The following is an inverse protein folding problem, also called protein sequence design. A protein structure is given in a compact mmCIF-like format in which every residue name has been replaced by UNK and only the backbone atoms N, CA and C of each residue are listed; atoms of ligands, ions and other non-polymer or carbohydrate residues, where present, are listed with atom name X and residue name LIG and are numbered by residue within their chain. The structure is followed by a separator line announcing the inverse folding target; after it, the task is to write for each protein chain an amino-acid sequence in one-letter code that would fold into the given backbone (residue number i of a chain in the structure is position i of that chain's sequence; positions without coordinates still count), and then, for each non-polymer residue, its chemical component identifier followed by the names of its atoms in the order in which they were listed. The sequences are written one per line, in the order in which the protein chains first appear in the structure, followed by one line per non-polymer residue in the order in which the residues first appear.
data_IF_829329249120
#
_entry.id   IF_829329249120
#
_cell.length_a   1.000
_cell.length_b   1.000
_cell.length_c   1.000
_cell.angle_alpha   90.00
_cell.angle_beta   90.00
_cell.angle_gamma   90.00
#
_symmetry.space_group_name_H-M   'P 1'
#
loop_
_entity.id
_entity.type
_entity.pdbx_description
1 polymer ?
#
# COMPACT_ATOMS: atom_id res chain seq x y z
N UNK A 1 -18.48 16.08 -13.45
CA UNK A 1 -18.16 14.04 -13.58
C UNK A 1 -19.54 13.53 -14.14
N UNK A 2 -20.62 14.03 -13.65
CA UNK A 2 -21.74 13.06 -13.95
C UNK A 2 -22.13 13.49 -15.45
N UNK A 3 -21.92 14.95 -15.87
CA UNK A 3 -22.08 15.54 -17.16
C UNK A 3 -21.00 14.71 -18.27
N UNK A 4 -19.92 14.25 -18.18
CA UNK A 4 -18.78 13.33 -18.77
C UNK A 4 -19.85 12.05 -19.02
N UNK A 5 -20.70 11.63 -18.22
CA UNK A 5 -21.27 10.18 -18.31
C UNK A 5 -22.17 10.09 -19.27
N UNK A 6 -23.40 11.50 -19.56
CA UNK A 6 -24.56 11.83 -19.90
C UNK A 6 -23.97 12.17 -20.95
N UNK A 7 -24.82 11.61 -22.53
CA UNK A 7 -25.45 12.25 -23.21
C UNK A 7 -26.19 13.11 -23.39
N UNK A 8 -26.82 14.37 -24.36
CA UNK A 8 -27.97 15.02 -24.12
C UNK A 8 -28.66 14.58 -25.06
N UNK A 9 -27.61 14.62 -26.36
CA UNK A 9 -28.05 14.12 -27.85
C UNK A 9 -29.23 13.01 -28.62
N UNK A 10 -29.95 12.73 -27.09
CA UNK A 10 -30.80 11.79 -27.64
C UNK A 10 -30.38 10.51 -26.34
N UNK A 11 -31.65 9.25 -26.79
CA UNK A 11 -31.58 7.77 -26.20
C UNK A 11 -30.28 6.94 -26.98
N UNK A 12 -29.38 6.56 -26.93
CA UNK A 12 -27.95 5.87 -27.38
C UNK A 12 -28.76 4.30 -27.01
N UNK A 13 -29.27 3.60 -27.70
CA UNK A 13 -29.01 2.18 -27.20
C UNK A 13 -28.14 1.14 -28.39
N UNK A 14 -27.96 -0.17 -27.82
CA UNK A 14 -26.74 -1.13 -28.08
C UNK A 14 -26.96 -1.56 -29.60
N UNK A 15 -28.05 -0.89 -30.82
CA UNK A 15 -28.41 -1.25 -31.78
C UNK A 15 -27.90 -0.34 -32.44
N UNK A 16 -27.79 1.15 -32.17
CA UNK A 16 -27.09 2.04 -32.46
C UNK A 16 -25.30 2.21 -32.17
N UNK A 17 -24.78 1.23 -31.72
CA UNK A 17 -23.33 0.93 -31.66
C UNK A 17 -22.45 0.38 -32.89
N UNK A 18 -21.30 1.15 -33.30
CA UNK A 18 -21.18 0.42 -34.36
C UNK A 18 -19.47 0.91 -34.23
N UNK A 19 -18.26 0.35 -34.39
CA UNK A 19 -16.66 0.71 -34.20
C UNK A 19 -16.87 1.96 -35.06
N UNK A 20 -16.09 3.23 -34.13
CA UNK A 20 -15.64 4.52 -34.50
C UNK A 20 -16.77 5.61 -34.03
N UNK A 21 -17.93 5.02 -33.80
CA UNK A 21 -18.95 6.30 -33.53
C UNK A 21 -18.62 6.95 -32.62
N UNK A 22 -18.61 8.82 -32.64
CA UNK A 22 -18.44 9.79 -32.15
C UNK A 22 -19.70 9.96 -30.92
N UNK A 23 -19.34 9.97 -29.72
CA UNK A 23 -20.46 10.38 -28.51
C UNK A 23 -20.31 11.55 -28.17
N UNK A 24 -20.75 12.50 -28.29
CA UNK A 24 -20.92 14.08 -27.33
C UNK A 24 -21.46 13.61 -26.05
N UNK A 25 -20.69 13.84 -25.34
CA UNK A 25 -21.17 14.07 -23.57
C UNK A 25 -21.33 15.18 -23.42
N UNK A 26 -22.06 15.48 -22.36
CA UNK A 26 -22.68 16.52 -21.66
C UNK A 26 -22.04 17.52 -21.58
N UNK A 27 -20.94 17.66 -21.28
CA UNK A 27 -19.37 18.33 -21.02
C UNK A 27 -18.85 18.74 -22.64
N UNK A 28 -19.73 18.28 -23.35
CA UNK A 28 -19.09 18.90 -24.69
C UNK A 28 -17.80 18.15 -25.47
N UNK A 29 -17.18 17.33 -24.42
CA UNK A 29 -16.89 16.43 -24.80
C UNK A 29 -16.49 15.04 -25.97
N UNK A 30 -16.09 14.79 -26.26
CA UNK A 30 -16.54 13.55 -27.50
C UNK A 30 -15.95 12.33 -27.08
N UNK A 31 -16.02 11.03 -27.19
CA UNK A 31 -15.75 9.22 -27.08
C UNK A 31 -16.04 9.06 -28.20
N UNK A 32 -15.29 8.06 -28.60
CA UNK A 32 -15.22 6.97 -29.49
C UNK A 32 -15.67 5.53 -29.17
N UNK A 33 -16.52 5.36 -29.53
CA UNK A 33 -16.89 3.37 -29.39
C UNK A 33 -16.31 2.87 -29.98
N UNK A 34 -15.70 1.97 -29.57
CA UNK A 34 -14.87 0.85 -30.12
C UNK A 34 -15.34 0.00 -30.05
N UNK A 35 -15.23 -1.20 -30.80
CA UNK A 35 -16.14 -2.52 -30.80
C UNK A 35 -14.67 -3.61 -31.14
N UNK A 36 -14.15 -4.62 -29.96
CA UNK A 36 -13.20 -5.10 -30.01
C UNK A 36 -13.61 -6.65 -29.24
N UNK A 37 -13.63 -7.65 -30.42
CA UNK A 37 -13.66 -9.04 -30.40
C UNK A 37 -15.08 -8.94 -29.59
N UNK A 38 -16.26 -8.17 -30.43
CA UNK A 38 -17.44 -8.74 -29.98
C UNK A 38 -18.11 -7.55 -28.49
N UNK A 39 -16.89 -7.27 -27.79
CA UNK A 39 -16.97 -6.12 -26.55
C UNK A 39 -17.08 -4.98 -27.66
N UNK A 40 -17.51 -4.12 -26.52
CA UNK A 40 -17.92 -2.21 -26.78
C UNK A 40 -17.18 -1.45 -25.86
N UNK A 41 -16.47 -0.56 -26.11
CA UNK A 41 -15.86 0.55 -25.21
C UNK A 41 -15.98 1.40 -25.69
N UNK A 42 -15.86 2.70 -24.64
CA UNK A 42 -16.06 4.02 -24.89
C UNK A 42 -14.27 4.92 -24.53
N UNK A 43 -14.22 5.20 -25.80
CA UNK A 43 -12.46 5.45 -25.62
C UNK A 43 -12.31 7.28 -26.22
N UNK A 44 -11.48 7.16 -25.21
CA UNK A 44 -11.04 9.37 -25.16
C UNK A 44 -10.95 9.61 -26.36
N UNK A 45 -10.40 10.80 -27.16
CA UNK A 45 -9.60 11.13 -27.90
C UNK A 45 -8.59 10.94 -28.08
N UNK A 46 -7.99 10.96 -26.90
CA UNK A 46 -6.56 11.18 -26.95
C UNK A 46 -5.88 9.86 -27.00
N UNK A 47 -7.18 8.84 -26.84
CA UNK A 47 -6.71 7.46 -26.98
C UNK A 47 -5.63 6.66 -25.02
N UNK A 48 -6.01 7.90 -24.44
CA UNK A 48 -5.59 7.37 -22.87
C UNK A 48 -6.13 6.53 -22.27
N UNK A 49 -7.63 6.45 -22.25
CA UNK A 49 -8.55 5.94 -21.55
C UNK A 49 -9.88 4.80 -22.85
N UNK A 50 -9.90 3.76 -22.29
CA UNK A 50 -10.92 2.93 -22.89
C UNK A 50 -11.53 2.13 -21.79
N UNK A 51 -12.99 2.68 -21.42
CA UNK A 51 -13.33 2.32 -20.99
C UNK A 51 -14.52 1.06 -21.28
N UNK A 52 -14.70 -0.35 -20.94
CA UNK A 52 -15.83 -1.21 -21.47
C UNK A 52 -17.30 -1.25 -20.69
N UNK A 53 -18.14 -1.19 -21.83
CA UNK A 53 -19.45 -1.75 -21.47
C UNK A 53 -19.49 -2.90 -21.20
N UNK A 54 -20.06 -2.64 -19.84
CA UNK A 54 -20.27 -4.09 -19.10
C UNK A 54 -21.95 -4.56 -19.15
N UNK A 55 -22.87 -3.69 -19.14
CA UNK A 55 -23.96 -4.18 -19.13
C UNK A 55 -24.51 -3.15 -20.06
N UNK A 56 -25.52 -3.17 -21.26
CA UNK A 56 -26.06 -2.34 -22.47
C UNK A 56 -27.31 -2.20 -21.75
N UNK A 57 -28.03 -1.57 -22.28
CA UNK A 57 -29.35 -1.07 -22.51
C UNK A 57 -30.33 -0.98 -21.19
N UNK A 58 -30.39 -1.31 -20.23
CA UNK A 58 -31.11 -0.64 -19.21
C UNK A 58 -32.16 0.53 -19.08
N UNK A 59 -33.16 -0.18 -19.84
CA UNK A 59 -34.02 0.39 -19.91
C UNK A 59 -34.51 1.62 -18.55
N UNK A 60 -34.78 3.15 -18.92
CA UNK A 60 -35.34 4.05 -18.31
C UNK A 60 -36.40 4.69 -18.22
N UNK A 61 -37.09 5.29 -17.56
CA UNK A 61 -38.45 6.04 -18.42
C UNK A 61 -37.85 7.64 -19.17
N UNK A 62 -36.94 8.18 -19.29
CA UNK A 62 -36.05 9.23 -19.66
C UNK A 62 -35.39 8.69 -20.55
N UNK A 63 -35.04 7.35 -20.97
CA UNK A 63 -33.68 7.05 -21.53
C UNK A 63 -33.00 5.81 -21.64
N UNK A 64 -31.72 5.92 -21.60
CA UNK A 64 -31.05 4.29 -21.80
C UNK A 64 -29.88 4.36 -21.10
N UNK A 65 -29.63 3.79 -19.77
CA UNK A 65 -28.28 3.78 -19.13
C UNK A 65 -27.57 2.42 -19.29
N UNK A 66 -26.06 2.60 -19.29
CA UNK A 66 -25.49 1.11 -19.61
C UNK A 66 -24.29 1.41 -18.77
N UNK A 67 -23.88 0.22 -18.02
CA UNK A 67 -22.92 0.05 -17.16
C UNK A 67 -21.39 0.06 -17.76
N UNK A 68 -20.84 0.69 -17.47
CA UNK A 68 -19.31 0.93 -17.61
C UNK A 68 -18.51 0.31 -16.27
N UNK A 69 -17.14 -0.25 -17.04
CA UNK A 69 -16.38 -0.86 -16.22
C UNK A 69 -15.39 0.11 -15.36
N UNK A 70 -15.63 1.75 -15.57
CA UNK A 70 -15.22 2.67 -15.10
C UNK A 70 -15.65 4.14 -15.64
N UNK A 71 -15.06 5.13 -14.31
CA UNK A 71 -15.77 6.43 -14.39
C UNK A 71 -15.15 6.95 -15.48
N UNK A 72 -15.12 7.55 -16.24
CA UNK A 72 -14.52 8.34 -17.78
C UNK A 72 -14.34 9.81 -17.77
N UNK A 73 -12.94 9.98 -17.06
CA UNK A 73 -12.84 11.38 -17.15
C UNK A 73 -12.89 12.07 -18.54
N UNK A 74 -12.62 13.41 -18.34
CA UNK A 74 -12.61 13.85 -19.52
C UNK A 74 -10.77 14.86 -19.68
N UNK A 75 -11.15 15.04 -20.83
CA UNK A 75 -10.19 15.30 -22.04
C UNK A 75 -9.24 16.47 -20.55
N UNK A 76 -7.88 16.86 -20.34
CA UNK A 76 -7.14 17.72 -19.39
C UNK A 76 -7.94 17.36 -17.78
N UNK A 77 -8.84 16.22 -17.81
CA UNK A 77 -9.00 16.12 -16.02
C UNK A 77 -7.57 15.64 -15.66
N UNK A 78 -6.88 16.14 -14.40
CA UNK A 78 -5.78 15.64 -14.32
C UNK A 78 -5.93 14.48 -12.75
N UNK A 79 -4.99 14.07 -12.39
CA UNK A 79 -4.86 13.36 -11.21
C UNK A 79 -5.34 14.56 -10.09
N UNK A 80 -4.70 15.56 -10.02
CA UNK A 80 -5.29 16.81 -9.32
C UNK A 80 -6.68 17.24 -8.98
N UNK A 81 -7.55 17.08 -10.73
CA UNK A 81 -8.79 17.39 -10.38
C UNK A 81 -9.65 16.17 -9.65
N UNK A 82 -9.23 14.38 -10.35
CA UNK A 82 -9.49 13.57 -9.61
C UNK A 82 -9.39 13.73 -7.87
N UNK A 83 -8.29 14.21 -6.99
CA UNK A 83 -8.04 14.19 -5.98
C UNK A 83 -9.04 15.52 -5.44
N UNK A 84 -9.00 16.25 -5.95
CA UNK A 84 -10.42 17.59 -5.49
C UNK A 84 -11.46 16.79 -5.23
N UNK A 85 -12.24 16.05 -6.69
CA UNK A 85 -13.46 15.62 -6.54
C UNK A 85 -14.14 14.46 -5.67
N UNK A 86 -13.50 14.01 -5.57
CA UNK A 86 -13.23 12.21 -5.10
C UNK A 86 -13.12 12.80 -3.64
N UNK A 87 -14.25 12.40 -2.75
CA UNK A 87 -14.81 12.52 -1.49
C UNK A 87 -14.11 11.53 -0.44
N UNK A 88 -13.26 10.19 -0.94
CA UNK A 88 -12.32 9.67 -0.34
C UNK A 88 -10.52 10.18 -0.29
N UNK A 89 -10.37 11.21 -0.95
CA UNK A 89 -9.16 11.61 -0.66
C UNK A 89 -9.47 13.37 -0.48
N UNK A 90 -10.45 13.67 0.10
CA UNK A 90 -10.71 15.14 0.93
C UNK A 90 -9.45 15.61 1.93
N UNK A 91 -8.81 14.41 2.71
CA UNK A 91 -7.63 14.83 3.75
C UNK A 91 -6.48 15.09 3.06
N UNK A 92 -6.19 14.19 1.71
CA UNK A 92 -5.46 14.00 0.66
C UNK A 92 -5.24 15.40 0.30
N UNK A 93 -6.60 15.91 -0.34
CA UNK A 93 -6.30 17.40 -0.78
C UNK A 93 -6.13 18.41 -0.25
N UNK A 94 -7.11 18.29 1.29
CA UNK A 94 -6.97 19.50 2.02
C UNK A 94 -5.19 19.58 2.83
N UNK A 95 -4.39 18.61 2.58
CA UNK A 95 -3.22 19.04 3.78
C UNK A 95 -2.43 19.47 2.05
N UNK A 96 -2.17 18.75 1.08
CA UNK A 96 -1.54 18.86 -0.14
C UNK A 96 -1.81 20.53 -0.73
N UNK A 97 -2.93 20.66 -0.74
CA UNK A 97 -3.68 21.93 -1.40
C UNK A 97 -3.16 23.19 -0.53
N UNK A 98 -3.21 23.25 0.93
CA UNK A 98 -2.39 23.99 1.92
C UNK A 98 -1.05 23.87 2.21
N UNK A 99 -0.30 22.92 1.83
CA UNK A 99 0.97 22.94 2.96
C UNK A 99 2.41 22.64 1.67
N UNK A 100 1.85 21.87 0.83
CA UNK A 100 2.65 21.13 -0.25
C UNK A 100 2.36 21.53 -1.67
N UNK A 101 2.46 22.93 -2.59
CA UNK A 101 2.09 23.57 -3.76
C UNK A 101 3.25 22.84 -4.80
N UNK A 102 4.69 22.40 -4.68
CA UNK A 102 4.85 22.04 -5.87
C UNK A 102 4.41 20.34 -6.10
N UNK A 103 4.37 19.49 -4.87
CA UNK A 103 3.62 17.95 -5.18
C UNK A 103 2.08 18.50 -5.88
N UNK A 104 1.17 19.55 -5.44
CA UNK A 104 -0.34 19.62 -6.26
C UNK A 104 0.06 19.83 -7.94
N UNK A 105 0.99 20.99 -8.18
CA UNK A 105 1.61 21.01 -9.35
C UNK A 105 1.80 20.34 -10.16
N UNK A 106 2.68 19.42 -9.90
CA UNK A 106 3.26 17.93 -10.26
C UNK A 106 1.81 17.21 -10.64
N UNK A 107 0.90 17.41 -9.45
CA UNK A 107 -0.06 16.34 -9.89
C UNK A 107 -1.33 16.84 -10.65
N UNK A 108 -1.04 18.49 -11.03
CA UNK A 108 -1.62 18.90 -12.03
C UNK A 108 -1.46 19.05 -13.66
N UNK A 109 0.19 18.26 -13.44
CA UNK A 109 1.12 18.77 -14.73
C UNK A 109 0.60 17.94 -15.77
N UNK A 110 0.04 18.30 -17.00
CA UNK A 110 -0.41 17.12 -18.18
C UNK A 110 0.53 16.67 -18.71
N UNK A 111 0.03 15.40 -19.36
CA UNK A 111 1.22 14.23 -19.68
C UNK A 111 0.96 14.62 -21.12
N UNK A 112 2.12 15.45 -21.51
CA UNK A 112 2.32 15.59 -23.36
C UNK A 112 2.73 14.38 -24.11
N UNK A 113 3.06 12.93 -22.90
CA UNK A 113 3.55 12.04 -23.31
C UNK A 113 3.25 10.73 -22.79
N UNK A 114 3.27 9.17 -22.71
CA UNK A 114 2.70 8.26 -21.93
C UNK A 114 3.71 7.74 -21.00
N UNK A 115 5.34 8.13 -21.53
CA UNK A 115 6.35 8.34 -20.10
C UNK A 115 6.17 9.86 -19.24
N UNK A 116 5.70 10.63 -19.57
CA UNK A 116 5.19 11.73 -18.84
C UNK A 116 3.64 11.21 -18.22
N UNK A 117 3.38 10.16 -18.49
CA UNK A 117 2.42 9.71 -16.95
C UNK A 117 2.83 9.59 -15.99
N UNK A 118 2.13 9.46 -15.16
CA UNK A 118 2.20 8.62 -13.16
C UNK A 118 1.32 8.01 -13.37
N UNK A 119 1.72 7.22 -12.07
CA UNK A 119 1.12 6.54 -11.30
C UNK A 119 0.76 6.42 -10.12
N UNK A 120 -0.10 7.38 -9.34
CA UNK A 120 -0.53 7.52 -7.90
C UNK A 120 -1.01 6.82 -6.84
N UNK A 121 -0.53 6.49 -5.64
CA UNK A 121 -0.88 5.57 -4.99
C UNK A 121 -1.81 6.06 -3.56
N UNK A 122 -2.77 6.83 -3.24
CA UNK A 122 -3.58 7.67 -2.60
C UNK A 122 -4.26 6.84 -1.51
N UNK A 123 -3.52 7.25 -0.57
CA UNK A 123 -4.24 6.83 0.59
C UNK A 123 -5.48 7.36 1.13
N UNK A 124 -6.47 6.33 1.40
CA UNK A 124 -8.38 7.31 1.41
C UNK A 124 -8.21 8.15 3.00
N UNK A 125 -8.83 8.83 3.49
CA UNK A 125 -9.28 9.65 4.30
C UNK A 125 -9.10 8.56 5.97
N UNK A 126 -9.57 7.38 5.96
CA UNK A 126 -9.76 6.86 6.46
C UNK A 126 -8.27 6.48 7.66
N UNK A 127 -7.22 6.28 6.41
CA UNK A 127 -6.27 6.08 6.15
C UNK A 127 -5.28 7.37 7.38
N UNK A 128 -5.46 8.66 6.43
CA UNK A 128 -5.28 9.72 7.18
C UNK A 128 -5.60 9.95 8.71
N UNK A 129 -6.76 9.64 8.97
CA UNK A 129 -7.20 9.64 10.31
C UNK A 129 -6.75 9.21 11.33
N UNK A 130 -6.66 7.69 10.85
CA UNK A 130 -5.51 6.82 11.45
C UNK A 130 -4.36 7.23 11.58
N UNK A 131 -3.32 7.88 10.60
CA UNK A 131 -2.32 8.69 10.56
C UNK A 131 -1.93 9.88 11.65
N UNK A 132 -3.07 10.49 11.94
CA UNK A 132 -3.64 11.93 12.42
C UNK A 132 -2.61 12.54 13.35
N UNK A 133 -2.31 11.86 14.28
CA UNK A 133 -1.09 12.11 15.36
C UNK A 133 0.35 12.30 14.54
N UNK A 134 0.72 11.62 13.65
CA UNK A 134 1.70 11.13 12.85
C UNK A 134 1.74 12.55 11.62
N UNK A 135 0.65 13.03 11.01
CA UNK A 135 0.56 13.40 10.28
C UNK A 135 0.55 14.96 10.48
N UNK A 136 -0.12 15.29 11.42
CA UNK A 136 -0.09 16.44 12.11
C UNK A 136 1.53 17.27 12.75
N UNK A 137 2.00 16.06 13.54
CA UNK A 137 3.51 16.13 14.17
C UNK A 137 4.36 16.23 13.10
N UNK A 138 3.94 15.60 11.99
CA UNK A 138 5.52 16.15 10.90
C UNK A 138 4.81 17.32 10.37
N UNK A 139 3.88 17.53 10.00
CA UNK A 139 3.46 18.85 9.38
C UNK A 139 3.55 20.27 10.36
N UNK A 140 3.94 19.92 11.12
CA UNK A 140 4.39 20.87 12.44
C UNK A 140 5.75 20.99 12.65
N UNK A 141 6.25 19.77 12.85
CA UNK A 141 8.03 19.57 13.39
C UNK A 141 8.74 19.81 12.29
N UNK A 142 8.36 19.09 10.98
CA UNK A 142 9.44 18.64 9.79
C UNK A 142 8.45 18.24 8.68
N UNK A 143 8.15 19.14 8.47
CA UNK A 143 7.07 18.99 7.02
C UNK A 143 7.54 18.70 5.89
N UNK A 144 8.77 18.98 5.43
CA UNK A 144 9.88 18.33 4.98
C UNK A 144 9.63 16.54 4.65
N UNK A 145 9.52 16.01 5.92
CA UNK A 145 9.72 14.49 5.64
C UNK A 145 8.18 14.06 5.89
N UNK A 146 7.10 14.67 5.52
CA UNK A 146 5.53 14.29 5.18
C UNK A 146 5.86 14.72 4.13
N UNK A 147 6.95 15.75 3.04
CA UNK A 147 6.63 16.14 1.40
C UNK A 147 7.35 15.10 1.16
N UNK A 148 8.57 14.46 1.62
CA UNK A 148 9.15 13.24 1.47
C UNK A 148 8.53 12.29 1.39
N UNK A 149 7.74 11.77 2.01
CA UNK A 149 6.93 10.13 2.19
C UNK A 149 5.42 10.37 1.03
N UNK A 150 5.15 11.55 1.03
CA UNK A 150 3.77 11.70 0.11
C UNK A 150 4.45 11.34 -1.41
N UNK A 151 5.65 12.49 -1.49
CA UNK A 151 6.44 11.77 -2.85
C UNK A 151 6.74 10.56 -3.40
N UNK A 152 6.94 9.39 -1.93
CA UNK A 152 6.84 8.42 -2.13
C UNK A 152 5.72 7.67 -2.56
N UNK A 153 4.42 8.10 -2.88
CA UNK A 153 3.27 7.28 -3.21
C UNK A 153 3.28 7.88 -5.07
N UNK A 154 3.90 8.30 -5.30
CA UNK A 154 4.39 9.04 -6.75
C UNK A 154 5.26 8.26 -7.66
N UNK A 155 5.19 7.31 -8.69
CA UNK A 155 5.88 6.69 -9.55
C UNK A 155 5.41 7.79 -11.37
N UNK A 156 6.93 7.31 -11.74
CA UNK A 156 6.74 7.55 -13.20
C UNK A 156 5.83 6.37 -14.05
N UNK A 157 4.97 6.63 -15.49
CA UNK A 157 4.49 5.72 -15.82
C UNK A 157 3.14 5.32 -15.67
N UNK A 158 2.04 5.01 -16.57
CA UNK A 158 0.94 4.42 -16.13
C UNK A 158 0.85 3.01 -16.18
N UNK A 159 0.56 2.74 -14.78
CA UNK A 159 0.48 1.38 -14.34
C UNK A 159 -1.07 0.96 -14.40
N UNK A 160 -2.33 0.80 -14.74
CA UNK A 160 -3.20 0.46 -14.44
C UNK A 160 -3.40 -1.58 -13.67
N UNK A 161 -4.33 -1.34 -12.90
CA UNK A 161 -4.11 -2.71 -12.47
C UNK A 161 -4.16 -4.13 -13.42
N UNK A 162 -4.34 -3.70 -14.82
CA UNK A 162 -4.22 -5.06 -15.64
C UNK A 162 -2.99 -5.05 -16.47
N UNK A 163 -2.07 -4.20 -15.73
CA UNK A 163 -0.50 -4.15 -16.27
C UNK A 163 0.44 -4.43 -15.06
N UNK A 164 -0.45 -4.76 -13.88
CA UNK A 164 -0.03 -5.31 -12.43
C UNK A 164 0.09 -6.70 -12.81
N UNK A 165 0.95 -7.36 -13.08
CA UNK A 165 1.26 -8.51 -13.02
C UNK A 165 2.98 -9.08 -12.51
N UNK A 166 2.79 -9.91 -11.47
CA UNK A 166 4.39 -10.63 -10.74
C UNK A 166 4.36 -9.17 -9.69
N UNK A 167 5.99 -9.59 -9.33
CA UNK A 167 6.28 -8.34 -8.43
C UNK A 167 7.72 -7.10 -9.67
N UNK A 168 7.31 -6.20 -9.37
CA UNK A 168 7.77 -4.95 -9.90
C UNK A 168 8.03 -3.82 -9.06
N UNK A 169 9.63 -3.58 -8.91
CA UNK A 169 10.35 -2.38 -8.24
C UNK A 169 10.40 -1.27 -9.26
N UNK A 170 10.07 -0.08 -8.31
CA UNK A 170 9.98 1.23 -8.87
C UNK A 170 10.77 2.69 -8.03
N UNK A 171 11.21 3.32 -8.98
CA UNK A 171 11.76 4.43 -8.11
C UNK A 171 10.26 5.74 -7.85
N UNK A 172 9.75 5.68 -6.48
CA UNK A 172 9.05 7.11 -6.53
C UNK A 172 9.86 8.31 -6.91
N UNK A 173 8.76 9.25 -6.82
CA UNK A 173 9.53 11.12 -7.00
C UNK A 173 10.25 11.36 -5.49
N UNK A 174 10.25 10.67 -4.86
CA UNK A 174 11.12 11.11 -3.31
C UNK A 174 12.45 10.51 -3.83
N UNK A 175 12.64 9.49 -4.43
CA UNK A 175 14.16 8.77 -4.70
C UNK A 175 13.40 7.49 -3.95
N UNK A 176 12.85 7.11 -3.17
CA UNK A 176 12.97 5.74 -2.85
C UNK A 176 12.44 4.99 -3.62
N UNK A 177 12.54 3.29 -2.67
CA UNK A 177 11.99 2.42 -4.07
C UNK A 177 10.35 1.80 -3.16
N UNK A 178 9.59 1.66 -4.41
CA UNK A 178 8.21 1.34 -4.46
C UNK A 178 7.91 0.34 -4.94
N UNK A 179 7.54 -0.72 -4.29
CA UNK A 179 7.34 -2.20 -4.64
C UNK A 179 6.12 -2.87 -5.18
N UNK A 180 5.69 -2.90 -6.33
CA UNK A 180 4.18 -3.41 -6.83
C UNK A 180 3.97 -5.18 -6.54
N UNK A 181 3.47 -5.50 -5.64
CA UNK A 181 2.93 -7.05 -6.39
C UNK A 181 1.70 -7.27 -6.38
N UNK A 182 1.33 -8.49 -7.97
CA UNK A 182 0.29 -9.46 -7.60
C UNK A 182 0.71 -10.95 -7.51
N UNK A 183 0.24 -11.69 -6.97
CA UNK A 183 0.17 -12.86 -7.29
C UNK A 183 -0.47 -13.51 -8.00
N UNK A 184 -1.50 -13.56 -8.34
CA UNK A 184 -2.45 -13.88 -9.31
C UNK A 184 -3.43 -12.99 -10.09
N UNK A 185 -4.27 -13.30 -11.18
CA UNK A 185 -5.49 -12.18 -11.96
C UNK A 185 -6.72 -12.04 -10.81
N UNK A 186 -6.37 -12.61 -9.35
CA UNK A 186 -7.80 -12.71 -8.80
C UNK A 186 -6.87 -12.04 -7.34
N UNK A 187 -5.94 -12.38 -7.38
CA UNK A 187 -5.20 -11.43 -5.87
C UNK A 187 -5.52 -10.18 -5.39
N UNK A 188 -5.49 -9.69 -4.08
CA UNK A 188 -5.36 -8.37 -4.05
C UNK A 188 -3.71 -7.52 -4.65
N UNK A 189 -3.61 -6.68 -4.78
CA UNK A 189 -2.71 -5.82 -5.39
C UNK A 189 -1.78 -5.03 -4.33
N UNK A 190 -0.78 -6.04 -4.14
CA UNK A 190 -0.14 -4.87 -2.87
C UNK A 190 1.20 -4.07 -3.29
N UNK A 191 1.31 -2.95 -2.07
CA UNK A 191 2.05 -2.07 -2.59
C UNK A 191 3.23 -1.40 -1.50
N UNK A 192 4.07 -1.81 -1.91
CA UNK A 192 5.04 -1.57 -0.47
C UNK A 192 6.34 -1.03 -0.47
N UNK A 193 6.19 0.34 0.30
CA UNK A 193 6.85 1.61 0.26
C UNK A 193 7.11 2.23 1.74
N UNK A 194 8.64 2.47 1.57
CA UNK A 194 8.99 2.56 2.61
C UNK A 194 8.69 1.61 3.95
N UNK A 195 8.89 0.04 3.88
CA UNK A 195 8.73 -1.06 4.87
C UNK A 195 6.98 -0.71 5.33
N UNK A 196 6.72 -0.16 4.83
CA UNK A 196 4.91 -0.13 4.75
C UNK A 196 3.96 -1.04 3.53
N UNK A 197 3.52 -1.88 4.22
CA UNK A 197 2.93 -3.03 3.20
C UNK A 197 0.95 -2.31 2.92
N UNK A 198 0.83 -2.07 1.76
CA UNK A 198 -0.80 -1.56 1.59
C UNK A 198 -1.19 -2.43 0.55
N UNK A 199 -2.44 -2.30 0.46
CA UNK A 199 -3.23 -3.10 -0.41
C UNK A 199 -4.40 -1.99 -1.30
N UNK A 200 -4.37 -2.15 -2.40
CA UNK A 200 -5.15 -1.68 -3.28
C UNK A 200 -6.46 -1.62 -3.06
N UNK A 201 -7.31 -1.23 -2.26
CA UNK A 201 -8.80 -0.91 -2.37
C UNK A 201 -9.37 -0.58 -3.59
N UNK A 202 -9.73 0.81 -4.18
CA UNK A 202 -9.72 1.10 -5.36
C UNK A 202 -9.07 1.78 -6.43
N UNK A 203 -9.06 0.55 -7.55
CA UNK A 203 -8.12 0.60 -8.41
C UNK A 203 -8.77 1.49 -9.82
N UNK A 204 -7.91 1.67 -10.80
CA UNK A 204 -7.89 2.50 -12.14
C UNK A 204 -8.83 3.09 -12.29
N UNK A 205 -8.47 4.22 -11.11
CA UNK A 205 -9.15 5.81 -11.10
C UNK A 205 -8.44 6.37 -12.48
N UNK A 206 -9.00 6.42 -13.50
CA UNK A 206 -7.91 7.15 -14.88
C UNK A 206 -7.95 9.08 -14.48
N UNK A 207 -6.65 9.53 -15.31
CA UNK A 207 -6.96 10.82 -15.64
C UNK A 207 -5.80 10.56 -16.73
N UNK A 208 -5.88 12.11 -17.23
CA UNK A 208 -5.48 12.66 -18.35
C UNK A 208 -4.13 12.54 -18.39
N UNK A 209 -3.39 12.49 -17.22
CA UNK A 209 -1.93 12.72 -16.66
C UNK A 209 -1.45 11.37 -16.43
N UNK A 210 -2.64 10.97 -15.78
CA UNK A 210 -1.77 9.59 -14.95
C UNK A 210 -3.13 8.58 -14.53
N UNK A 211 -2.83 7.52 -13.40
CA UNK A 211 -3.51 6.78 -13.26
C UNK A 211 -3.76 7.10 -11.20
N UNK A 212 -5.04 7.04 -10.61
CA UNK A 212 -4.86 6.80 -9.53
C UNK A 212 -5.31 5.35 -8.87
N UNK A 213 -4.60 4.90 -7.69
CA UNK A 213 -5.06 4.14 -7.08
C UNK A 213 -5.14 4.45 -5.66
N UNK A 214 -6.69 4.19 -5.20
CA UNK A 214 -6.52 4.19 -3.31
C UNK A 214 -5.99 2.51 -2.43
N UNK A 215 -5.37 2.88 -1.90
CA UNK A 215 -4.12 2.20 -0.92
C UNK A 215 -4.75 2.48 0.41
N UNK A 216 -4.85 1.40 1.10
CA UNK A 216 -5.34 1.30 2.54
C UNK A 216 -4.50 1.64 3.66
N UNK A 217 -3.38 1.82 3.17
CA UNK A 217 -2.24 2.41 4.13
C UNK A 217 -1.57 4.19 4.05
N UNK A 218 -0.83 4.87 4.26
CA UNK A 218 -0.07 5.60 3.87
C UNK A 218 1.96 5.15 4.55
N UNK A 219 2.01 5.16 2.84
CA UNK A 219 3.90 4.49 2.57
C UNK A 219 4.50 5.40 2.53
N UNK A 220 5.84 5.14 3.05
CA UNK A 220 6.69 5.89 3.63
C UNK A 220 6.94 6.74 5.05
N UNK A 221 5.58 6.09 5.92
CA UNK A 221 5.29 6.68 6.94
C UNK A 221 5.05 5.71 8.12
N UNK A 222 5.77 5.60 9.42
CA UNK A 222 5.32 4.74 10.50
C UNK A 222 3.75 5.22 10.46
N UNK A 223 2.43 4.23 10.07
CA UNK A 223 1.17 4.37 10.96
C UNK A 223 0.56 3.16 11.65
N UNK A 224 1.65 2.40 11.96
CA UNK A 224 1.04 1.18 12.65
C UNK A 224 1.91 1.17 14.07
N UNK A 225 1.24 0.50 14.94
CA UNK A 225 2.32 0.59 15.83
C UNK A 225 3.17 -0.97 15.59
N UNK A 226 4.05 -1.26 16.37
CA UNK A 226 5.06 -2.37 16.20
C UNK A 226 3.91 -4.32 16.35
N UNK A 227 3.22 -3.54 17.41
CA UNK A 227 2.27 -4.87 17.71
C UNK A 227 1.84 -5.40 16.45
N UNK A 228 0.97 -4.39 15.70
CA UNK A 228 0.19 -4.46 14.43
C UNK A 228 1.05 -4.83 13.54
N UNK A 229 2.15 -4.19 13.01
CA UNK A 229 2.96 -4.59 12.22
C UNK A 229 3.18 -5.75 12.23
N UNK A 230 4.21 -6.37 13.03
CA UNK A 230 4.27 -7.87 13.02
C UNK A 230 3.30 -9.09 13.43
N UNK A 231 1.45 -8.29 13.20
CA UNK A 231 0.86 -9.56 13.20
C UNK A 231 0.56 -9.46 11.44
N UNK A 232 0.83 -8.55 11.03
CA UNK A 232 1.04 -8.52 9.10
C UNK A 232 2.13 -8.85 8.86
N UNK A 233 2.76 -9.17 8.72
CA UNK A 233 3.71 -9.76 8.17
C UNK A 233 3.89 -10.83 8.11
N UNK A 234 3.87 -11.85 7.13
CA UNK A 234 3.78 -12.91 6.72
C UNK A 234 4.99 -13.94 6.60
N UNK A 235 6.38 -13.25 7.16
CA UNK A 235 7.71 -13.34 7.46
C UNK A 235 7.69 -13.91 9.08
N UNK A 236 6.78 -13.49 9.80
CA UNK A 236 6.51 -13.28 11.38
C UNK A 236 5.20 -14.47 12.20
N UNK A 237 4.90 -15.41 11.57
CA UNK A 237 3.98 -16.40 11.69
C UNK A 237 4.22 -16.68 13.26
N UNK A 238 5.34 -17.18 13.50
CA UNK A 238 5.46 -17.87 14.81
C UNK A 238 5.52 -16.74 15.77
N UNK A 239 6.15 -15.36 15.21
CA UNK A 239 5.83 -14.39 16.29
C UNK A 239 4.07 -13.64 16.54
N UNK A 240 3.56 -13.93 15.74
CA UNK A 240 1.87 -13.51 15.78
C UNK A 240 1.49 -14.42 16.99
N UNK A 241 1.97 -15.87 16.01
CA UNK A 241 1.56 -16.69 17.50
C UNK A 241 1.73 -16.19 18.84
N UNK A 242 3.35 -16.59 19.15
CA UNK A 242 3.36 -15.95 20.18
C UNK A 242 2.87 -14.79 20.90
N UNK A 243 3.42 -13.48 20.46
CA UNK A 243 2.61 -12.41 20.79
C UNK A 243 1.18 -12.68 21.18
N UNK A 244 0.10 -13.28 20.17
CA UNK A 244 -1.22 -13.62 20.62
C UNK A 244 -1.54 -14.14 22.64
N UNK A 245 -0.66 -14.99 22.46
CA UNK A 245 -0.38 -15.43 23.87
C UNK A 245 0.19 -15.37 25.07
N UNK A 246 1.14 -14.01 24.76
CA UNK A 246 2.26 -13.57 25.41
C UNK A 246 1.78 -11.61 25.84
N UNK A 247 0.72 -11.04 24.81
CA UNK A 247 0.44 -9.93 24.96
C UNK A 247 -0.24 -9.09 25.85
N UNK A 248 -0.84 -9.79 26.87
CA UNK A 248 -1.37 -9.54 28.19
C UNK A 248 -0.69 -9.26 29.25
N UNK A 249 0.96 -9.37 29.66
CA UNK A 249 1.33 -9.95 30.89
C UNK A 249 2.50 -9.22 31.06
N UNK A 250 3.69 -8.35 29.91
CA UNK A 250 5.01 -7.80 30.59
C UNK A 250 4.98 -6.48 29.36
N UNK A 251 4.07 -6.32 28.21
CA UNK A 251 4.54 -5.17 27.52
C UNK A 251 3.19 -4.48 26.51
N UNK A 252 2.98 -3.63 26.04
CA UNK A 252 1.87 -3.44 25.38
C UNK A 252 2.17 -2.72 24.01
N UNK A 253 2.81 -3.47 23.51
CA UNK A 253 3.49 -3.11 21.71
C UNK A 253 2.58 -2.15 20.98
N UNK A 254 1.22 -2.37 21.20
CA UNK A 254 0.25 -1.78 21.02
C UNK A 254 -0.38 0.08 21.43
N UNK A 255 0.46 0.22 22.62
CA UNK A 255 -0.01 1.69 23.04
C UNK A 255 1.38 2.29 22.42
N UNK A 256 0.71 3.65 21.69
CA UNK A 256 1.54 4.50 21.11
C UNK A 256 2.18 5.47 21.37
N UNK A 257 2.22 5.73 23.10
CA UNK A 257 3.03 6.63 23.77
C UNK A 257 4.33 6.33 23.99
N UNK A 258 4.50 4.43 24.35
CA UNK A 258 5.45 3.95 24.68
C UNK A 258 6.36 4.25 23.94
N UNK A 259 7.41 4.01 23.80
CA UNK A 259 8.62 3.90 22.59
C UNK A 259 9.87 2.66 22.48
N UNK A 260 9.78 1.51 21.84
CA UNK A 260 10.16 0.23 21.84
C UNK A 260 11.58 0.16 20.83
N UNK A 261 12.45 -0.80 20.68
CA UNK A 261 13.47 -1.25 19.36
C UNK A 261 13.03 -2.61 20.10
N UNK A 262 12.30 -3.58 18.87
CA UNK A 262 11.92 -4.77 19.20
C UNK A 262 12.68 -5.60 18.32
N UNK A 263 13.63 -6.32 18.59
CA UNK A 263 13.76 -7.35 17.64
C UNK A 263 13.46 -8.73 17.77
N UNK A 264 13.12 -9.11 16.25
CA UNK A 264 11.56 -10.16 15.76
C UNK A 264 12.78 -11.17 15.28
N UNK A 265 12.63 -12.12 15.87
CA UNK A 265 13.05 -13.56 14.91
C UNK A 265 12.23 -13.96 14.05
N UNK A 266 12.87 -13.98 12.74
CA UNK A 266 11.78 -14.63 11.54
C UNK A 266 11.14 -15.68 11.33
N UNK A 267 10.92 -16.19 10.75
CA UNK A 267 10.16 -17.86 10.67
C UNK A 267 11.00 -18.61 10.40
N UNK A 268 12.38 -18.44 9.76
CA UNK A 268 13.45 -19.69 9.81
C UNK A 268 14.03 -19.23 10.98
N UNK A 269 14.63 -18.24 12.03
CA UNK A 269 14.85 -18.54 13.27
C UNK A 269 14.11 -19.49 14.12
N UNK A 270 12.87 -19.52 13.77
CA UNK A 270 11.84 -20.29 14.49
C UNK A 270 12.15 -21.80 14.23
N UNK A 271 12.30 -21.80 12.78
CA UNK A 271 12.28 -23.30 11.91
C UNK A 271 14.05 -23.90 12.17
N UNK A 272 15.00 -23.30 12.39
CA UNK A 272 15.78 -23.71 13.00
C UNK A 272 16.24 -23.96 14.73
N UNK A 273 15.32 -24.08 15.20
CA UNK A 273 15.18 -25.13 16.35
C UNK A 273 14.86 -26.16 15.97
N UNK A 274 15.15 -27.30 17.62
CA UNK A 274 14.54 -28.31 17.51
C UNK A 274 13.10 -28.57 17.88
N UNK A 275 12.39 -29.24 17.69
CA UNK A 275 10.73 -28.59 17.55
C UNK A 275 10.39 -29.00 18.76
N UNK A 276 11.10 -30.02 20.15
CA UNK A 276 10.57 -29.54 21.28
C UNK A 276 10.77 -28.28 22.23
N UNK A 277 11.64 -27.82 21.69
CA UNK A 277 12.05 -26.34 21.85
C UNK A 277 11.21 -25.39 21.37
N UNK A 278 10.78 -25.49 20.24
CA UNK A 278 9.89 -25.03 19.61
C UNK A 278 8.37 -24.91 20.55
N UNK A 279 7.75 -26.11 20.75
CA UNK A 279 6.74 -26.42 21.63
C UNK A 279 6.99 -25.64 22.88
N UNK A 280 8.12 -26.02 23.80
CA UNK A 280 8.20 -24.64 24.82
C UNK A 280 8.31 -23.76 24.56
N UNK A 281 9.00 -23.10 23.71
CA UNK A 281 8.58 -21.68 23.59
C UNK A 281 7.07 -21.10 23.34
N UNK A 282 6.44 -21.69 22.79
CA UNK A 282 5.25 -21.55 22.48
C UNK A 282 4.29 -21.58 23.81
N UNK A 283 4.60 -21.89 25.01
CA UNK A 283 4.16 -22.09 26.26
C UNK A 283 4.95 -22.23 27.22
N UNK A 284 5.89 -20.72 26.96
CA UNK A 284 6.92 -20.41 28.10
C UNK A 284 6.52 -18.79 28.80
N UNK A 285 5.84 -18.49 30.12
CA UNK A 285 5.64 -17.10 30.17
C UNK A 285 6.99 -16.95 31.00
N UNK A 286 8.10 -16.19 30.41
CA UNK A 286 8.35 -14.76 30.77
C UNK A 286 9.28 -14.78 29.89
N UNK A 287 9.51 -12.97 29.47
CA UNK A 287 10.74 -12.32 28.78
C UNK A 287 10.94 -11.16 29.19
N UNK A 288 12.60 -10.83 29.47
CA UNK A 288 13.22 -9.60 29.98
C UNK A 288 14.19 -9.36 28.75
N UNK A 289 13.82 -7.75 28.84
CA UNK A 289 14.75 -6.45 28.18
C UNK A 289 16.38 -6.85 27.86
N UNK A 290 16.85 -6.31 26.34
CA UNK A 290 18.38 -6.80 26.61
C UNK A 290 18.91 -4.97 26.03
N UNK A 291 19.79 -4.45 25.91
CA UNK A 291 20.23 -3.05 25.82
C UNK A 291 20.96 -2.84 24.19
N UNK A 292 20.76 -1.90 23.70
CA UNK A 292 20.71 -1.63 22.25
C UNK A 292 22.53 -1.24 22.13
N UNK A 293 23.24 -1.74 20.77
CA UNK A 293 24.08 -0.91 20.30
C UNK A 293 24.35 -0.53 19.06
N UNK A 294 24.83 0.56 18.25
CA UNK A 294 25.37 1.54 17.83
C UNK A 294 25.79 0.46 15.86
N UNK A 295 25.67 1.99 14.87
CA UNK A 295 25.69 1.63 13.43
C UNK A 295 26.71 1.38 12.96
N UNK A 296 26.21 0.90 11.50
CA UNK A 296 26.88 0.21 10.40
C UNK A 296 27.80 -0.49 9.57
N UNK A 297 27.22 -1.20 9.06
CA UNK A 297 27.59 -2.61 8.33
C UNK A 297 26.87 -3.97 8.95
N UNK A 298 26.71 -3.99 8.30
CA UNK A 298 25.76 -5.67 8.71
C UNK A 298 25.57 -5.41 10.53
N UNK A 299 24.48 -5.25 10.89
CA UNK A 299 24.17 -5.12 12.48
C UNK A 299 23.46 -7.23 12.32
N UNK A 300 24.72 -7.07 13.78
CA UNK A 300 24.46 -7.98 14.53
C UNK A 300 24.11 -7.94 15.47
N UNK A 301 23.06 -8.62 16.68
CA UNK A 301 22.12 -8.35 17.81
C UNK A 301 23.20 -9.44 18.59
N UNK A 302 23.94 -8.97 19.89
CA UNK A 302 24.60 -10.27 20.42
C UNK A 302 23.72 -10.37 22.01
N UNK A 303 23.45 -11.70 22.16
CA UNK A 303 23.31 -12.12 23.88
C UNK A 303 23.88 -13.16 24.15
N UNK A 304 24.35 -13.20 24.91
CA UNK A 304 24.98 -14.69 25.76
C UNK A 304 25.73 -15.51 24.85
N UNK A 305 26.89 -15.06 23.98
CA UNK A 305 27.49 -15.24 23.28
C UNK A 305 26.68 -15.89 21.50
N UNK A 306 25.56 -15.32 21.60
CA UNK A 306 24.77 -15.59 20.33
C UNK A 306 24.84 -14.73 19.72
N UNK A 307 25.16 -14.68 18.42
CA UNK A 307 24.85 -13.54 17.38
C UNK A 307 24.21 -13.90 16.09
N UNK A 308 22.72 -12.98 16.35
CA UNK A 308 21.94 -13.00 15.27
C UNK A 308 21.79 -12.41 14.52
N UNK A 309 21.98 -12.47 12.53
CA UNK A 309 22.15 -11.54 11.83
C UNK A 309 20.52 -10.70 11.94
N UNK A 310 21.13 -9.44 11.86
CA UNK A 310 19.16 -8.46 11.58
C UNK A 310 19.37 -8.33 9.33
N UNK A 311 18.39 -9.29 9.47
CA UNK A 311 17.86 -9.42 8.40
C UNK A 311 17.46 -8.71 7.66
N UNK A 312 16.45 -7.85 8.49
CA UNK A 312 15.83 -6.44 8.01
C UNK A 312 15.86 -5.71 8.93
N UNK A 313 16.45 -4.86 9.01
CA UNK A 313 16.70 -3.37 9.64
C UNK A 313 15.41 -1.80 9.51
N UNK A 314 15.39 -1.73 10.55
CA UNK A 314 14.48 -0.25 10.93
C UNK A 314 13.05 0.05 9.47
N UNK A 315 12.51 -1.04 10.17
CA UNK A 315 10.92 -1.35 10.07
C UNK A 315 10.22 0.08 11.02
N UNK A 316 10.07 1.31 10.65
CA UNK A 316 9.60 1.98 11.60
C UNK A 316 8.06 1.85 11.61
N UNK A 317 7.79 2.05 12.82
CA UNK A 317 6.39 2.08 13.80
C UNK A 317 6.06 3.33 14.51
N UNK A 318 4.95 3.69 14.50
CA UNK A 318 4.58 4.82 15.61
C UNK A 318 4.74 4.63 17.10
N UNK A 319 5.29 3.93 17.66
CA UNK A 319 6.04 3.61 18.93
C UNK A 319 6.98 2.68 18.89
N UNK A 320 8.03 3.08 17.60
CA UNK A 320 9.30 2.72 17.70
C UNK A 320 9.99 1.82 16.60
N UNK A 321 10.94 0.98 16.79
CA UNK A 321 11.67 0.46 15.47
C UNK A 321 11.27 -0.92 15.41
N UNK A 322 11.04 -1.75 14.76
CA UNK A 322 11.78 -3.00 14.61
C UNK A 322 12.80 -3.66 13.49
N UNK A 323 13.20 -4.47 14.02
CA UNK A 323 14.22 -5.18 13.10
C UNK A 323 14.24 -6.93 13.09
N UNK A 324 14.05 -6.99 12.25
CA UNK A 324 14.07 -8.58 11.85
C UNK A 324 15.35 -9.06 12.06
N UNK A 325 15.83 -10.53 12.97
CA UNK A 325 16.63 -11.26 13.08
C UNK A 325 16.42 -12.87 12.76
N UNK A 326 17.36 -13.37 12.37
CA UNK A 326 17.54 -14.84 11.54
C UNK A 326 17.74 -15.82 12.73
N UNK A 327 18.05 -15.44 14.09
CA UNK A 327 17.65 -16.35 15.34
C UNK A 327 17.16 -15.96 16.87
N UNK A 328 16.56 -16.57 17.26
CA UNK A 328 16.13 -16.30 18.74
C UNK A 328 17.41 -15.66 19.80
N UNK A 329 17.18 -14.67 20.35
CA UNK A 329 18.15 -14.65 21.47
C UNK A 329 17.84 -14.83 22.64
N UNK A 330 17.40 -15.92 23.22
CA UNK A 330 17.19 -16.47 24.25
C UNK A 330 16.77 -17.67 24.67
N UNK A 331 17.57 -18.40 24.10
CA UNK A 331 17.64 -19.37 24.74
C UNK A 331 18.90 -19.46 25.48
N UNK A 332 18.76 -19.15 27.09
CA UNK A 332 19.67 -20.11 28.12
C UNK A 332 20.05 -21.40 27.27
N UNK A 333 21.32 -21.58 27.75
CA UNK A 333 21.79 -23.20 27.21
C UNK A 333 21.42 -23.57 28.12
N UNK A 334 20.41 -25.31 27.99
CA UNK A 334 20.23 -25.99 28.95
C UNK A 334 21.68 -26.40 29.70
N UNK A 335 21.57 -26.02 30.46
CA UNK A 335 22.77 -26.75 31.74
C UNK A 335 23.07 -28.17 31.17
N UNK A 336 24.14 -28.39 30.51
CA UNK A 336 25.28 -29.90 30.42
C UNK A 336 24.15 -30.67 31.29
N UNK A 337 24.16 -30.25 33.23
CA UNK A 337 23.56 -31.42 33.22
C UNK A 337 22.30 -32.02 33.11
N UNK A 338 21.58 -30.85 32.83
CA UNK A 338 19.77 -31.23 32.03
C UNK A 338 19.89 -31.72 30.94
N UNK A 339 20.80 -31.64 30.13
CA UNK A 339 21.06 -32.16 28.66
C UNK A 339 21.63 -33.85 28.89
N UNK A 340 22.80 -34.03 30.34
CA UNK A 340 22.92 -35.09 30.37
C UNK A 340 22.14 -36.15 30.95
N UNK A 341 21.10 -35.34 32.29
CA UNK A 341 20.11 -35.84 32.75
C UNK A 341 19.19 -36.47 31.82
N UNK A 342 18.78 -36.48 31.11
CA UNK A 342 17.49 -36.44 30.18
C UNK A 342 18.45 -37.74 29.05
N UNK A 343 18.71 -38.12 29.49
CA UNK A 343 19.13 -39.01 28.04
C UNK A 343 20.27 -40.63 29.21
N UNK A 344 19.67 -41.65 28.79
CA UNK A 344 19.57 -43.30 29.24
C UNK A 344 21.73 -43.32 28.60
N UNK A 345 22.28 -42.71 27.78
CA UNK A 345 23.22 -43.07 27.83
C UNK A 345 24.44 -42.45 28.17
N UNK A 346 24.23 -41.55 29.35
CA UNK A 346 24.63 -41.13 30.17
C UNK A 346 24.82 -41.53 31.75
#
# INVERSE_FOLDING_TARGET
LVYGHVIFTGAIDSSQFYDGKKLTMGNSQSLTLMAKQGEYYLETNDKKMSVKIEVKDIGVTNGVVHLVSNVLFADGYTIWNAVSDIPQLKRFYDIVNRHFPKLKDTLNMAAEKPSASMTVFLPSNEVFDRAADFVNSRLLLEPQVLDKALQGHVITGRFPSSRIEGEKVHLTFSGDVLKISRKDKYSSIKVIGGHVTSEIEVRDIFCSNGVIHIIDDLLHTPTRTIGREIKLREDLGYMQTLFEKVADTLYNLNAKNDKYTVFVPNNDAFSSLPWDTINKLLYWENWTKSPILDTSLILYVVNNNMMAHVVLANIPAVNGWIHIVDKILTVPYVNVADVLGSREEF
#
